data_IF_023605105391
#
_entry.id   IF_023605105391
#
_cell.length_a   1.000
_cell.length_b   1.000
_cell.length_c   1.000
_cell.angle_alpha   90.00
_cell.angle_beta   90.00
_cell.angle_gamma   90.00
#
_symmetry.space_group_name_H-M   'P 1'
#
loop_
_entity.id
_entity.type
_entity.pdbx_description
1 polymer ?
#
# COMPACT_ATOMS: atom_id res chain seq x y z
N UNK A 1 -4.03 -24.50 -1.00
CA UNK A 1 -5.01 -24.66 0.07
C UNK A 1 -5.96 -26.03 0.34
N UNK A 2 -6.25 -27.06 0.27
CA UNK A 2 -6.64 -28.32 0.56
C UNK A 2 -5.58 -28.92 0.87
N UNK A 3 -4.34 -29.47 0.83
CA UNK A 3 -3.38 -29.91 1.11
C UNK A 3 -3.10 -29.06 2.70
N UNK A 4 -2.99 -27.67 2.95
CA UNK A 4 -3.04 -27.13 4.36
C UNK A 4 -4.08 -27.86 4.81
N UNK A 5 -5.19 -27.58 4.44
CA UNK A 5 -6.43 -28.18 5.47
C UNK A 5 -6.37 -29.82 5.87
N UNK A 6 -5.62 -30.80 4.54
CA UNK A 6 -5.61 -32.26 5.02
C UNK A 6 -4.84 -32.31 5.80
N UNK A 7 -3.69 -31.37 5.57
CA UNK A 7 -2.37 -32.18 6.49
C UNK A 7 -1.40 -31.33 6.95
N UNK A 8 -1.90 -30.00 7.45
CA UNK A 8 -1.06 -29.04 8.50
C UNK A 8 -0.82 -28.51 7.83
N UNK A 9 0.30 -28.41 7.06
CA UNK A 9 1.13 -28.21 5.93
C UNK A 9 1.68 -27.45 4.85
N UNK A 10 2.00 -26.94 4.08
CA UNK A 10 2.29 -26.32 2.76
C UNK A 10 3.90 -25.71 2.66
N UNK A 11 4.50 -26.58 1.59
CA UNK A 11 5.69 -25.61 1.48
C UNK A 11 5.80 -24.89 0.68
N UNK A 12 6.58 -23.64 0.59
CA UNK A 12 6.21 -22.58 -0.01
C UNK A 12 7.24 -22.31 -1.20
N UNK A 13 8.79 -23.24 -1.09
CA UNK A 13 9.71 -22.92 -1.78
C UNK A 13 9.80 -23.03 -3.20
N UNK A 14 8.74 -23.93 -3.68
CA UNK A 14 8.21 -24.11 -5.16
C UNK A 14 7.79 -23.36 -5.61
N UNK A 15 6.79 -22.60 -5.18
CA UNK A 15 5.60 -21.33 -5.49
C UNK A 15 6.14 -20.27 -6.34
N UNK A 16 5.81 -19.44 -7.15
CA UNK A 16 5.70 -17.95 -7.68
C UNK A 16 5.63 -17.28 -6.47
N UNK A 17 5.96 -16.40 -6.33
CA UNK A 17 6.19 -15.31 -5.47
C UNK A 17 4.66 -14.61 -5.62
N UNK A 18 4.15 -14.51 -6.41
CA UNK A 18 2.67 -13.62 -6.91
C UNK A 18 1.86 -14.71 -6.04
N UNK A 19 1.75 -16.14 -6.61
CA UNK A 19 1.13 -17.05 -6.03
C UNK A 19 1.12 -17.00 -4.40
N UNK A 20 2.41 -16.85 -4.15
CA UNK A 20 2.65 -17.19 -2.85
C UNK A 20 1.83 -15.86 -1.50
N UNK A 21 1.84 -14.67 -2.36
CA UNK A 21 0.97 -13.48 -2.12
C UNK A 21 -0.31 -13.81 -2.29
N UNK A 22 -1.09 -14.40 -3.24
CA UNK A 22 -2.19 -14.28 -3.49
C UNK A 22 -2.77 -15.42 -2.54
N UNK A 23 -2.01 -16.56 -2.19
CA UNK A 23 -2.22 -17.60 -1.51
C UNK A 23 -2.58 -17.27 0.29
N UNK A 24 -1.70 -15.80 0.34
CA UNK A 24 -2.13 -14.99 1.63
C UNK A 24 -3.79 -14.79 1.75
N UNK A 25 -4.13 -13.95 0.40
CA UNK A 25 -5.70 -13.77 0.64
C UNK A 25 -6.62 -14.53 0.46
N UNK A 26 -6.18 -15.59 -0.30
CA UNK A 26 -6.85 -17.33 0.02
C UNK A 26 -6.91 -17.77 1.45
N UNK A 27 -5.90 -17.15 2.28
CA UNK A 27 -5.99 -17.75 3.86
C UNK A 27 -6.86 -17.33 4.40
N UNK A 28 -6.95 -15.57 4.28
CA UNK A 28 -7.65 -14.96 5.41
C UNK A 28 -9.41 -15.12 4.41
N UNK A 29 -9.49 -15.33 3.40
CA UNK A 29 -10.78 -15.63 3.04
C UNK A 29 -11.29 -17.20 3.40
N UNK A 30 -10.30 -18.12 3.58
CA UNK A 30 -10.71 -19.26 4.69
C UNK A 30 -10.57 -18.82 6.55
N UNK A 31 -10.76 -17.95 6.53
CA UNK A 31 -10.03 -17.56 8.39
C UNK A 31 -8.88 -18.46 8.77
N UNK A 32 -7.79 -18.29 8.17
CA UNK A 32 -7.06 -19.85 8.46
C UNK A 32 -5.70 -18.90 8.92
N UNK A 33 -5.58 -17.77 10.05
CA UNK A 33 -4.86 -17.13 10.90
C UNK A 33 -3.42 -17.08 11.45
N UNK A 34 -3.11 -18.42 11.33
CA UNK A 34 -2.03 -19.55 11.84
C UNK A 34 -1.19 -19.18 10.64
N UNK A 35 -2.00 -19.66 9.41
CA UNK A 35 -0.79 -19.97 7.79
C UNK A 35 -1.16 -18.39 7.46
N UNK A 36 -1.70 -17.43 7.14
CA UNK A 36 -1.82 -15.85 7.46
C UNK A 36 0.10 -15.47 7.93
N UNK A 37 0.11 -15.88 8.99
CA UNK A 37 1.12 -15.51 10.31
C UNK A 37 2.36 -15.92 9.38
N UNK A 38 2.27 -17.22 9.14
CA UNK A 38 3.37 -17.77 8.31
C UNK A 38 3.88 -17.30 6.81
N UNK A 39 2.43 -17.49 6.42
CA UNK A 39 2.92 -16.51 4.78
C UNK A 39 3.45 -15.34 5.32
N UNK A 40 3.35 -13.98 6.01
CA UNK A 40 3.41 -12.85 6.15
C UNK A 40 5.10 -12.95 6.65
N UNK A 41 5.73 -13.78 7.76
CA UNK A 41 6.77 -14.12 8.13
C UNK A 41 7.84 -14.52 7.00
N UNK A 42 7.51 -15.46 5.86
CA UNK A 42 7.94 -15.90 5.40
C UNK A 42 8.23 -14.83 3.88
N UNK A 43 7.56 -14.28 3.81
CA UNK A 43 7.36 -12.97 2.69
C UNK A 43 8.40 -11.77 3.07
N UNK A 44 8.09 -11.41 4.25
CA UNK A 44 9.18 -10.52 5.20
C UNK A 44 10.61 -11.11 4.81
N UNK A 45 11.00 -11.55 5.40
CA UNK A 45 11.96 -12.24 5.60
C UNK A 45 12.84 -12.67 4.20
N UNK A 46 11.98 -13.87 3.30
CA UNK A 46 12.47 -14.37 2.27
C UNK A 46 12.75 -13.88 0.85
N UNK A 47 11.28 -12.98 1.13
CA UNK A 47 11.26 -12.57 -0.23
C UNK A 47 10.68 -10.87 -0.53
N UNK A 48 11.36 -10.07 0.60
CA UNK A 48 11.95 -8.92 1.05
C UNK A 48 12.00 -8.02 -0.71
N UNK A 49 12.52 -8.58 -1.15
CA UNK A 49 13.20 -7.68 -2.65
C UNK A 49 11.97 -7.64 -3.63
N UNK A 50 10.95 -8.74 -3.65
CA UNK A 50 9.93 -8.83 -4.57
C UNK A 50 9.09 -8.22 -4.09
N UNK A 51 8.68 -8.25 -2.58
CA UNK A 51 7.41 -7.30 -2.20
C UNK A 51 7.81 -5.61 -2.11
N UNK A 52 9.57 -5.62 -2.73
CA UNK A 52 10.04 -3.84 -2.75
C UNK A 52 9.79 -3.68 -3.94
N UNK A 53 9.75 -4.54 -4.75
CA UNK A 53 9.56 -3.71 -6.50
C UNK A 53 8.09 -4.31 -6.48
N UNK A 54 7.22 -4.37 -5.84
CA UNK A 54 5.81 -4.65 -6.07
C UNK A 54 5.33 -3.76 -5.08
N UNK A 55 5.53 -2.78 -4.85
CA UNK A 55 5.06 -2.46 -3.29
C UNK A 55 3.98 -1.62 -3.25
N UNK A 56 3.66 -0.86 -3.93
CA UNK A 56 2.35 0.08 -4.57
C UNK A 56 1.20 -0.98 -4.54
N UNK A 57 1.50 -2.41 -5.32
CA UNK A 57 0.48 -3.51 -5.15
C UNK A 57 0.46 -4.15 -3.96
N UNK A 58 1.66 -4.46 -3.19
CA UNK A 58 1.43 -5.00 -2.18
C UNK A 58 0.34 -4.14 -1.13
N UNK A 59 0.77 -2.66 -0.87
CA UNK A 59 0.21 -1.62 -0.19
C UNK A 59 -0.68 -1.48 -0.40
N UNK A 60 -1.58 -1.74 -1.98
CA UNK A 60 -2.85 -1.22 -1.82
C UNK A 60 -3.79 -2.83 -1.44
N UNK A 61 -2.75 -3.99 -1.63
CA UNK A 61 -3.67 -5.36 -1.03
C UNK A 61 -3.99 -5.10 0.65
N UNK A 62 -2.82 -4.87 0.93
CA UNK A 62 -2.77 -5.26 2.74
C UNK A 62 -3.69 -4.01 3.26
N UNK A 63 -3.74 -2.81 2.86
CA UNK A 63 -4.28 -2.31 3.60
C UNK A 63 -5.91 -1.81 3.43
N UNK A 64 -6.59 -3.16 2.21
CA UNK A 64 -7.71 -3.09 2.49
C UNK A 64 -8.11 -4.22 2.98
N UNK A 65 -7.22 -5.21 3.51
CA UNK A 65 -7.44 -6.41 4.45
C UNK A 65 -7.04 -6.04 5.52
N UNK A 66 -7.81 -5.93 6.55
CA UNK A 66 -7.30 -6.16 8.59
C UNK A 66 -6.78 -6.70 9.15
N UNK A 67 -6.65 -7.92 8.63
CA UNK A 67 -5.68 -9.17 9.27
C UNK A 67 -4.20 -9.28 8.42
N UNK A 68 -4.36 -8.57 8.12
CA UNK A 68 -2.41 -8.25 7.57
C UNK A 68 -1.68 -7.43 7.79
N UNK A 69 -1.93 -7.75 9.33
CA UNK A 69 -0.76 -6.69 10.28
C UNK A 69 0.67 -6.52 9.81
N UNK A 70 1.35 -7.72 10.13
CA UNK A 70 2.75 -8.15 9.51
C UNK A 70 3.11 -7.04 8.42
N UNK A 71 2.45 -7.62 7.63
CA UNK A 71 2.92 -6.53 5.79
C UNK A 71 2.10 -5.24 6.19
N UNK A 72 1.13 -4.65 6.98
CA UNK A 72 1.03 -3.43 7.05
C UNK A 72 1.89 -2.93 7.84
N UNK A 73 2.72 -3.84 8.86
CA UNK A 73 4.00 -3.06 9.76
C UNK A 73 5.16 -2.74 9.09
N UNK A 74 5.14 -3.85 7.80
CA UNK A 74 6.58 -3.53 7.30
C UNK A 74 6.99 -2.81 6.18
N UNK A 75 5.19 -2.61 5.39
CA UNK A 75 4.97 -1.84 4.28
C UNK A 75 5.29 0.04 5.27
N UNK A 76 4.45 -0.04 6.33
CA UNK A 76 4.30 1.64 6.61
C UNK A 76 6.12 1.80 7.36
N UNK A 77 6.40 0.69 7.53
CA UNK A 77 8.38 0.63 7.76
C UNK A 77 9.05 1.35 6.60
N UNK A 78 8.91 0.87 5.59
CA UNK A 78 9.09 1.02 4.42
C UNK A 78 9.10 2.46 3.89
N UNK A 79 7.95 2.65 3.74
CA UNK A 79 7.23 4.04 3.62
C UNK A 79 7.64 5.23 4.35
N UNK A 80 7.55 4.68 5.63
CA UNK A 80 8.40 6.05 6.71
C UNK A 80 9.60 6.38 6.19
N UNK A 81 10.32 5.46 5.94
CA UNK A 81 11.92 5.53 5.47
C UNK A 81 12.02 6.13 4.18
N UNK A 82 11.10 5.51 3.24
CA UNK A 82 11.09 6.15 2.16
C UNK A 82 9.65 6.74 1.01
N UNK A 83 8.93 7.52 1.47
CA UNK A 83 7.57 7.98 1.04
C UNK A 83 7.69 7.90 0.15
N UNK A 84 8.69 8.38 -1.06
CA UNK A 84 8.63 9.12 -2.59
C UNK A 84 8.44 7.60 -3.56
N UNK A 85 8.42 6.22 -2.50
CA UNK A 85 7.93 5.23 -2.63
C UNK A 85 6.51 4.95 -3.45
N UNK A 86 5.62 5.94 -3.05
CA UNK A 86 4.32 5.98 -3.17
C UNK A 86 3.91 7.45 -3.78
N UNK A 87 4.75 8.03 -3.14
CA UNK A 87 4.44 9.72 -3.58
C UNK A 87 4.81 9.86 -5.58
N UNK A 88 5.90 9.34 -5.64
CA UNK A 88 6.39 9.08 -7.18
C UNK A 88 5.99 8.43 -7.78
N UNK A 89 4.96 7.66 -7.32
CA UNK A 89 4.54 6.65 -8.42
C UNK A 89 3.20 6.78 -9.33
N UNK A 90 2.88 6.15 -10.57
CA UNK A 90 2.44 6.37 -11.52
C UNK A 90 0.44 6.05 -10.85
N UNK A 91 0.07 5.86 -9.96
CA UNK A 91 -0.92 5.54 -9.47
C UNK A 91 -1.49 6.39 -8.25
N UNK A 92 -0.16 7.35 -7.88
CA UNK A 92 -0.29 7.87 -6.83
C UNK A 92 -1.82 9.61 -7.38
N UNK A 93 -1.94 9.83 -8.41
CA UNK A 93 -2.82 10.70 -8.83
C UNK A 93 -4.31 9.86 -8.77
N UNK A 94 -4.35 8.56 -8.54
CA UNK A 94 -5.22 7.63 -8.73
C UNK A 94 -5.68 6.94 -7.53
N UNK A 95 -5.38 7.61 -6.14
CA UNK A 95 -5.29 7.06 -4.90
C UNK A 95 -6.21 7.52 -4.62
N UNK A 96 -7.72 6.78 -3.75
CA UNK A 96 -8.49 7.28 -2.88
C UNK A 96 -8.61 8.39 -1.78
N UNK A 97 -9.26 9.21 -1.69
CA UNK A 97 -9.16 10.02 -0.54
C UNK A 97 -8.55 9.74 0.45
N UNK A 98 -9.31 7.94 1.45
CA UNK A 98 -9.29 7.91 2.41
C UNK A 98 -7.87 6.86 2.60
N UNK A 99 -7.32 6.81 1.74
CA UNK A 99 -6.06 6.69 1.63
C UNK A 99 -4.66 7.56 1.74
N UNK A 100 -5.12 8.84 1.27
CA UNK A 100 -4.21 10.02 1.07
C UNK A 100 -4.55 10.57 2.51
N UNK A 101 -5.36 10.68 3.21
CA UNK A 101 -5.69 11.43 4.10
C UNK A 101 -5.26 10.27 5.49
N UNK A 102 -4.80 8.74 5.42
CA UNK A 102 -4.37 7.81 6.20
C UNK A 102 -2.67 8.33 6.04
N UNK A 103 -1.54 8.74 4.92
CA UNK A 103 -0.37 9.28 4.44
C UNK A 103 -0.63 10.62 5.10
N UNK A 104 -1.51 11.75 5.00
CA UNK A 104 -0.78 12.94 5.41
C UNK A 104 -0.98 12.96 7.44
N UNK A 105 -1.91 12.18 7.51
CA UNK A 105 -2.22 11.73 9.12
C UNK A 105 -0.76 11.76 9.95
N UNK A 106 0.29 10.54 9.10
CA UNK A 106 1.73 10.11 9.89
C UNK A 106 2.50 11.26 9.77
N UNK A 107 3.28 11.38 11.10
CA UNK A 107 4.11 12.40 11.29
C UNK A 107 5.67 11.69 10.98
N UNK A 108 5.50 10.36 10.56
CA UNK A 108 6.91 9.86 11.10
C UNK A 108 7.69 9.83 9.27
N UNK A 109 6.88 10.44 8.37
CA UNK A 109 7.69 10.19 6.99
C UNK A 109 8.52 11.37 6.81
N UNK A 110 9.53 10.37 6.35
CA UNK A 110 10.95 11.38 6.22
C UNK A 110 10.66 12.36 5.05
N UNK A 111 10.12 12.69 4.65
CA UNK A 111 10.00 13.65 3.54
C UNK A 111 9.04 15.11 4.54
N UNK A 112 9.91 16.55 3.44
CA UNK A 112 9.39 17.57 3.87
C UNK A 112 8.21 17.60 3.95
N UNK A 113 7.19 18.88 4.63
CA UNK A 113 5.76 18.89 4.90
C UNK A 113 5.81 19.85 3.46
N UNK A 114 6.40 20.38 3.11
CA UNK A 114 6.23 21.08 1.65
C UNK A 114 6.02 20.16 0.52
N UNK A 115 6.73 19.33 0.53
CA UNK A 115 6.74 18.26 -0.71
C UNK A 115 5.35 17.88 -0.50
N UNK A 116 5.26 17.16 0.71
CA UNK A 116 3.53 16.41 1.13
C UNK A 116 2.62 17.96 0.45
N UNK A 117 2.71 18.59 0.75
CA UNK A 117 1.64 19.54 -0.01
C UNK A 117 1.89 19.92 -1.35
N UNK A 118 2.83 19.37 -2.01
CA UNK A 118 2.93 19.90 -3.66
C UNK A 118 2.42 18.20 -4.31
N UNK A 119 2.65 17.04 -3.61
CA UNK A 119 1.52 16.03 -4.03
C UNK A 119 0.09 16.38 -3.88
N UNK A 120 0.15 16.81 -2.84
CA UNK A 120 -1.68 16.67 -2.29
C UNK A 120 -2.11 17.94 -3.52
N UNK A 121 -1.77 18.84 -3.84
CA UNK A 121 -1.94 19.78 -5.12
C UNK A 121 -2.10 19.26 -6.24
N UNK A 122 -1.38 18.34 -6.36
CA UNK A 122 -1.05 17.52 -7.64
C UNK A 122 -1.85 16.52 -7.89
N UNK A 123 -1.91 15.78 -6.84
CA UNK A 123 -3.69 15.16 -6.80
C UNK A 123 -4.80 15.72 -7.02
N UNK A 124 -5.23 16.96 -6.00
CA UNK A 124 -6.09 17.32 -5.92
C UNK A 124 -6.45 17.97 -7.26
N UNK A 125 -5.56 18.49 -8.28
CA UNK A 125 -5.86 19.15 -9.86
C UNK A 125 -6.27 17.62 -10.64
N UNK A 126 -5.59 16.76 -10.70
CA UNK A 126 -5.63 15.08 -11.10
C UNK A 126 -7.11 14.32 -10.95
N UNK A 127 -7.99 14.88 -9.40
CA UNK A 127 -9.01 14.49 -9.26
C UNK A 127 -10.22 15.55 -9.48
N UNK A 128 -9.93 16.55 -10.09
CA UNK A 128 -10.51 17.75 -10.52
C UNK A 128 -10.11 18.50 -11.74
N UNK A 129 -10.24 17.89 -13.10
CA UNK A 129 -9.43 18.15 -14.37
C UNK A 129 -10.12 19.77 -15.07
N UNK A 130 -11.10 20.32 -14.52
CA UNK A 130 -11.83 21.49 -14.46
C UNK A 130 -10.86 22.61 -14.02
N UNK A 131 -10.04 21.88 -13.30
CA UNK A 131 -9.18 22.99 -12.30
C UNK A 131 -8.04 23.53 -13.03
N UNK A 132 -7.33 25.14 -13.03
CA UNK A 132 -6.02 25.06 -13.62
C UNK A 132 -5.49 24.35 -13.14
N UNK A 133 -4.68 24.08 -14.50
CA UNK A 133 -3.26 23.29 -13.85
C UNK A 133 -2.43 24.21 -12.92
N UNK A 134 -2.18 25.60 -12.99
CA UNK A 134 -1.23 26.09 -12.22
C UNK A 134 -2.54 27.23 -10.60
N UNK A 135 -1.80 26.53 -9.42
CA UNK A 135 -2.54 27.16 -8.53
C UNK A 135 -2.77 29.01 -8.22
N UNK A 136 -2.17 29.60 -8.84
CA UNK A 136 -1.87 31.00 -8.74
C UNK A 136 -2.97 31.42 -9.58
N UNK A 137 -3.73 30.19 -10.57
CA UNK A 137 -4.76 30.87 -11.40
C UNK A 137 -6.49 30.47 -10.79
N UNK A 138 -6.26 29.72 -9.52
CA UNK A 138 -7.46 29.51 -8.80
C UNK A 138 -7.91 30.87 -8.22
N UNK A 139 -8.98 31.23 -8.30
CA UNK A 139 -10.03 32.13 -7.55
C UNK A 139 -11.07 31.68 -6.57
N UNK A 140 -11.05 32.68 -5.39
CA UNK A 140 -11.21 32.84 -4.38
C UNK A 140 -12.85 31.82 -4.10
N UNK A 141 -13.67 31.81 -5.66
CA UNK A 141 -14.59 30.84 -5.64
C UNK A 141 -14.15 29.86 -6.22
N UNK A 142 -13.27 29.37 -6.25
CA UNK A 142 -13.32 27.75 -6.26
C UNK A 142 -12.81 26.79 -5.16
N UNK A 143 -12.21 28.23 -4.26
CA UNK A 143 -11.46 27.11 -2.73
C UNK A 143 -12.89 26.74 -1.66
N UNK A 144 -14.23 27.26 -2.52
CA UNK A 144 -15.32 27.21 -1.28
C UNK A 144 -16.08 25.84 -1.38
N UNK A 145 -15.53 24.84 -2.15
CA UNK A 145 -15.82 23.37 -2.40
C UNK A 145 -15.22 22.79 -0.91
#
# INVERSE_FOLDING_TARGET
MLRYIYGGSVSLENFDNQFIFDLILVADEFLLEELIGSIETYLIESKAHWLRTHFSYVYKTCFQNNKLEGLQKWCNSILAKHPNIIFDSEDFNSLKENALISFIKRDDLQMEEIKIWNYIIKWGIAQNPNLPSDPEDWSDEILQL
#
